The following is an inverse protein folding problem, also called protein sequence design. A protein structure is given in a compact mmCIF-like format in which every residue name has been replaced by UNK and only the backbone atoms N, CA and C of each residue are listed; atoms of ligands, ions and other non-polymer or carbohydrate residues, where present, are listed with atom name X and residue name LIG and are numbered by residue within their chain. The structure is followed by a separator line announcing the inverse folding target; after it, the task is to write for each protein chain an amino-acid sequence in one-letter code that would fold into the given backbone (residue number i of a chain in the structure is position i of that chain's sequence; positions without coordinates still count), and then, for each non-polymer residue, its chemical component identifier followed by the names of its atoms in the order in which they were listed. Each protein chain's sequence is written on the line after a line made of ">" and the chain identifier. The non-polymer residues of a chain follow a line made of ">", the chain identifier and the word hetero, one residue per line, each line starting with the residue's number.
data_IF_610466759965
#
_entry.id   IF_610466759965
#
_cell.length_a   1.000
_cell.length_b   1.000
_cell.length_c   1.000
_cell.angle_alpha   90.00
_cell.angle_beta   90.00
_cell.angle_gamma   90.00
#
_symmetry.space_group_name_H-M   'P 1'
#
loop_
_entity.id
_entity.type
_entity.pdbx_description
1 polymer ?
#
# COMPACT_ATOMS: atom_id res chain seq x y z
N UNK A 1 -2.18 -5.58 10.69
CA UNK A 1 -2.72 -5.88 9.28
C UNK A 1 -2.13 -5.45 8.30
N UNK A 2 -2.88 -4.71 7.56
CA UNK A 2 -2.16 -4.15 6.26
C UNK A 2 -0.40 -3.45 6.55
N UNK A 3 -0.40 -2.82 7.59
CA UNK A 3 0.97 -2.61 8.05
C UNK A 3 1.99 -3.59 8.18
N UNK A 4 1.56 -4.15 8.95
CA UNK A 4 2.39 -4.98 9.29
C UNK A 4 2.64 -6.28 8.62
N UNK A 5 1.84 -6.42 7.55
CA UNK A 5 2.11 -7.38 6.41
C UNK A 5 3.29 -6.52 5.02
N UNK A 6 2.67 -5.05 4.94
CA UNK A 6 3.87 -4.82 3.95
C UNK A 6 5.32 -4.58 4.63
N UNK A 7 5.42 -3.99 5.84
CA UNK A 7 6.27 -4.25 6.54
C UNK A 7 7.57 -5.87 6.45
N UNK A 8 6.68 -7.29 6.35
CA UNK A 8 6.86 -8.19 6.77
C UNK A 8 7.34 -8.26 5.30
N UNK A 9 6.22 -8.09 4.50
CA UNK A 9 6.66 -8.71 2.91
C UNK A 9 8.18 -7.68 2.35
N UNK A 10 8.42 -6.30 3.15
CA UNK A 10 9.46 -5.73 2.30
C UNK A 10 10.90 -6.77 2.93
N UNK A 11 10.53 -7.39 4.48
CA UNK A 11 11.90 -7.71 4.86
C UNK A 11 12.40 -9.01 4.40
N UNK A 12 10.97 -9.32 3.25
CA UNK A 12 10.92 -10.89 2.46
C UNK A 12 11.97 -10.23 0.74
N UNK A 13 11.76 -9.05 1.11
CA UNK A 13 12.58 -8.75 -0.81
C UNK A 13 11.45 -8.37 -1.65
N UNK A 14 10.41 -8.72 -0.96
CA UNK A 14 9.06 -8.00 -1.96
C UNK A 14 8.45 -6.45 -2.67
N UNK A 15 8.67 -6.36 -3.87
CA UNK A 15 8.22 -5.26 -4.25
C UNK A 15 6.50 -5.19 -3.58
N UNK A 16 6.46 -4.14 -3.17
CA UNK A 16 5.08 -3.44 -2.36
C UNK A 16 3.92 -2.75 -3.19
N UNK A 17 2.76 -2.89 -3.81
CA UNK A 17 2.05 -1.75 -3.86
C UNK A 17 0.91 -1.93 -3.09
N UNK A 18 0.70 -0.86 -2.73
CA UNK A 18 -0.41 -0.46 -1.68
C UNK A 18 -1.37 0.52 -2.09
N UNK A 19 -2.67 -0.15 -2.36
CA UNK A 19 -3.86 0.25 -3.10
C UNK A 19 -4.72 1.63 -1.75
N UNK A 20 -4.38 2.78 -2.05
CA UNK A 20 -4.46 4.11 -1.14
C UNK A 20 -5.99 3.89 -0.94
N UNK A 21 -7.15 3.69 -1.76
CA UNK A 21 -8.06 3.73 -1.81
C UNK A 21 -9.21 2.49 -1.63
N UNK A 22 -8.14 1.49 -0.97
CA UNK A 22 -8.82 0.23 -0.74
C UNK A 22 -7.87 -0.50 0.82
N UNK A 23 -7.21 0.37 1.69
CA UNK A 23 -7.06 0.62 3.18
C UNK A 23 -8.04 1.37 3.77
N UNK A 24 -8.53 0.88 4.76
CA UNK A 24 -8.88 1.25 6.25
C UNK A 24 -8.53 1.38 7.47
N UNK A 25 -8.67 2.39 8.28
CA UNK A 25 -8.48 2.78 9.64
C UNK A 25 -9.66 2.91 10.63
N UNK A 26 -10.02 2.55 11.64
CA UNK A 26 -11.08 3.16 12.68
C UNK A 26 -10.52 4.54 13.25
N UNK A 27 -9.65 5.10 13.01
CA UNK A 27 -9.46 6.05 13.37
C UNK A 27 -8.37 7.24 12.19
N UNK A 28 -9.75 8.28 11.58
CA UNK A 28 -9.00 8.86 10.89
C UNK A 28 -7.72 9.57 10.85
N UNK A 29 -6.81 9.90 11.84
CA UNK A 29 -5.34 10.52 11.91
C UNK A 29 -4.28 9.33 12.03
N UNK A 30 -4.95 8.21 11.93
CA UNK A 30 -4.28 6.94 12.12
C UNK A 30 -4.09 6.37 10.48
N UNK A 31 -5.21 6.50 9.73
CA UNK A 31 -4.70 6.49 8.64
C UNK A 31 -4.23 7.41 7.33
N UNK A 32 -4.59 8.58 8.01
CA UNK A 32 -3.62 9.70 7.12
C UNK A 32 -2.26 9.16 7.65
N UNK A 33 -1.55 9.30 9.10
CA UNK A 33 -0.37 8.77 9.00
C UNK A 33 0.01 7.79 8.29
N UNK A 34 -0.96 6.66 7.85
CA UNK A 34 -0.35 5.50 7.37
C UNK A 34 0.13 6.11 6.16
N UNK A 35 -0.57 6.35 5.33
CA UNK A 35 -0.63 7.30 3.74
C UNK A 35 0.26 7.96 3.62
N UNK A 36 0.38 8.84 4.60
CA UNK A 36 1.08 9.88 4.32
C UNK A 36 2.78 9.64 4.52
N UNK A 37 3.10 8.86 5.53
CA UNK A 37 4.18 8.98 6.60
C UNK A 37 4.89 7.65 6.20
N UNK A 38 3.64 6.27 6.54
CA UNK A 38 4.43 4.93 6.48
C UNK A 38 4.51 3.99 4.89
N UNK A 39 3.55 3.81 4.66
CA UNK A 39 3.33 2.99 3.48
C UNK A 39 4.24 3.56 2.10
N UNK A 40 4.35 4.99 1.91
CA UNK A 40 5.53 5.85 1.01
C UNK A 40 7.50 4.57 1.37
N UNK A 41 7.13 4.42 3.01
CA UNK A 41 8.51 4.34 2.99
C UNK A 41 8.32 2.64 3.02
N UNK A 42 7.47 1.99 2.77
CA UNK A 42 7.41 0.74 2.88
C UNK A 42 7.00 0.15 1.24
N UNK A 43 6.63 0.76 -0.04
CA UNK A 43 6.50 0.59 -0.75
C UNK A 43 5.69 1.26 -1.65
N UNK A 44 5.30 1.41 -2.69
CA UNK A 44 4.38 2.33 -4.05
C UNK A 44 3.25 2.15 -3.35
N UNK A 45 2.85 3.29 -3.36
CA UNK A 45 1.27 3.77 -2.74
C UNK A 45 0.61 4.60 -4.08
N UNK A 46 -0.92 3.74 -4.97
CA UNK A 46 -1.37 4.08 -5.94
C UNK A 46 -2.91 4.00 -5.50
N UNK A 47 -3.50 4.34 -6.85
CA UNK A 47 -4.89 4.08 -6.73
C UNK A 47 -5.54 2.36 -7.04
N UNK A 48 -6.53 1.83 -6.64
CA UNK A 48 -6.65 0.46 -7.00
C UNK A 48 -6.59 0.97 -8.67
N UNK A 49 -7.39 1.55 -9.00
CA UNK A 49 -7.54 1.61 -10.70
C UNK A 49 -6.74 1.48 -11.60
N UNK A 50 -4.90 2.40 -10.78
CA UNK A 50 -4.21 2.51 -11.89
C UNK A 50 -2.98 0.93 -11.27
N UNK A 51 -3.40 0.23 -10.33
CA UNK A 51 -2.79 -0.59 -9.91
C UNK A 51 -3.46 -2.04 -11.11
N UNK A 52 -4.37 -2.02 -11.21
CA UNK A 52 -5.07 -2.85 -11.66
C UNK A 52 -4.90 -2.63 -13.39
N UNK A 53 -4.55 -1.59 -13.93
CA UNK A 53 -4.21 -0.95 -15.43
C UNK A 53 -2.93 -1.41 -15.49
N UNK A 54 -1.91 -1.56 -14.53
CA UNK A 54 -0.56 -2.01 -14.89
C UNK A 54 -0.54 -3.44 -14.41
N UNK A 55 -1.38 -3.96 -13.86
CA UNK A 55 -1.29 -5.85 -13.89
C UNK A 55 -1.73 -6.13 -15.56
N UNK A 56 -2.91 -5.14 -15.92
CA UNK A 56 -3.19 -5.52 -17.79
C UNK A 56 -2.23 -5.35 -18.53
N UNK A 57 -1.21 -4.20 -18.29
CA UNK A 57 0.03 -4.09 -19.52
C UNK A 57 1.34 -4.98 -19.24
N UNK A 58 0.93 -5.95 -18.30
CA UNK A 58 1.73 -7.08 -18.09
C UNK A 58 1.51 -8.30 -18.24
N UNK A 59 0.33 -8.63 -18.76
CA UNK A 59 -0.09 -9.62 -19.90
C UNK A 59 -0.03 -9.48 -20.45
#
# INVERSE_FOLDING_TARGET
>A
GVESTARHGRELAYEIAIASDAVTDTVQAAHENSLQRIFPRLGQVDSSANIIAALRTSA
#
